data_IF_013311262473
#
_entry.id   IF_013311262473
#
_cell.length_a   1.000
_cell.length_b   1.000
_cell.length_c   1.000
_cell.angle_alpha   90.00
_cell.angle_beta   90.00
_cell.angle_gamma   90.00
#
_symmetry.space_group_name_H-M   'P 1'
#
loop_
_entity.id
_entity.type
_entity.pdbx_description
1 polymer ?
#
# COMPACT_ATOMS: atom_id res chain seq x y z
N UNK A 1 -20.67 -35.20 -49.04
CA UNK A 1 -20.44 -35.51 -47.45
C UNK A 1 -19.52 -34.49 -47.46
N UNK A 2 -18.82 -33.12 -47.62
CA UNK A 2 -18.00 -32.23 -47.36
C UNK A 2 -17.87 -31.31 -46.43
N UNK A 3 -19.50 -31.23 -45.73
CA UNK A 3 -19.39 -30.34 -45.01
C UNK A 3 -19.42 -30.27 -43.03
N UNK A 4 -19.15 -31.36 -43.21
CA UNK A 4 -18.20 -31.54 -41.56
C UNK A 4 -17.59 -32.03 -41.15
N UNK A 5 -16.41 -32.10 -42.25
CA UNK A 5 -14.76 -31.78 -42.08
C UNK A 5 -14.28 -30.03 -41.51
N UNK A 6 -14.87 -28.99 -42.24
CA UNK A 6 -15.04 -28.35 -42.52
C UNK A 6 -14.83 -27.52 -41.21
N UNK A 7 -16.38 -27.59 -40.37
CA UNK A 7 -16.75 -26.89 -39.08
C UNK A 7 -16.01 -27.74 -37.83
N UNK A 8 -15.56 -29.32 -37.93
CA UNK A 8 -14.61 -29.63 -37.10
C UNK A 8 -13.33 -29.18 -37.00
N UNK A 9 -12.68 -28.79 -37.91
CA UNK A 9 -11.51 -28.07 -37.92
C UNK A 9 -11.42 -26.41 -37.57
N UNK A 10 -12.99 -25.92 -38.07
CA UNK A 10 -12.89 -24.51 -37.39
C UNK A 10 -12.66 -24.38 -35.99
N UNK A 11 -13.67 -25.19 -35.12
CA UNK A 11 -13.30 -25.15 -33.56
C UNK A 11 -12.40 -24.70 -32.89
N UNK A 12 -11.06 -25.79 -33.12
CA UNK A 12 -9.76 -25.61 -33.05
C UNK A 12 -8.95 -24.46 -32.74
N UNK A 13 -9.43 -24.14 -34.04
CA UNK A 13 -8.53 -22.65 -34.84
C UNK A 13 -9.07 -21.48 -34.29
N UNK A 14 -10.11 -21.34 -33.43
CA UNK A 14 -10.82 -20.14 -33.05
C UNK A 14 -10.58 -20.24 -31.30
N UNK A 15 -10.17 -21.62 -31.17
CA UNK A 15 -9.90 -21.07 -29.48
C UNK A 15 -8.18 -21.20 -29.38
N UNK A 16 -7.56 -21.65 -29.92
CA UNK A 16 -6.33 -21.09 -30.29
C UNK A 16 -6.14 -19.85 -30.84
N UNK A 17 -6.71 -18.66 -31.13
CA UNK A 17 -6.88 -17.88 -31.31
C UNK A 17 -6.95 -16.53 -30.22
N UNK A 18 -7.94 -17.48 -29.41
CA UNK A 18 -7.98 -16.53 -28.67
C UNK A 18 -7.03 -16.40 -26.86
N UNK A 19 -6.91 -18.07 -27.01
CA UNK A 19 -5.67 -18.39 -26.16
C UNK A 19 -3.76 -17.43 -26.11
N UNK A 20 -3.92 -17.10 -27.54
CA UNK A 20 -2.75 -16.03 -28.12
C UNK A 20 -2.95 -15.56 -27.48
N UNK A 21 -4.13 -14.64 -27.36
CA UNK A 21 -4.17 -13.25 -27.16
C UNK A 21 -3.68 -12.78 -25.79
N UNK A 22 -4.07 -13.63 -24.80
CA UNK A 22 -3.71 -13.68 -23.00
C UNK A 22 -2.61 -14.34 -22.52
N UNK A 23 -2.12 -15.70 -23.67
CA UNK A 23 -1.21 -17.10 -22.87
C UNK A 23 0.14 -16.50 -23.15
N UNK A 24 0.88 -15.40 -23.27
CA UNK A 24 2.31 -15.43 -22.85
C UNK A 24 2.70 -14.18 -22.07
N UNK A 25 1.25 -13.29 -21.74
CA UNK A 25 2.32 -12.06 -20.09
C UNK A 25 1.20 -12.52 -19.23
N UNK A 26 1.78 -13.54 -18.43
CA UNK A 26 1.14 -13.20 -17.01
C UNK A 26 1.24 -11.60 -16.60
N UNK A 27 0.30 -11.25 -15.99
CA UNK A 27 0.31 -9.46 -15.87
C UNK A 27 0.81 -9.58 -15.13
N UNK A 28 2.10 -9.12 -15.09
CA UNK A 28 2.75 -8.90 -13.88
C UNK A 28 2.49 -7.50 -13.03
N UNK A 29 1.26 -6.68 -13.21
CA UNK A 29 1.26 -5.55 -12.34
C UNK A 29 0.99 -6.39 -10.70
N UNK A 30 1.46 -5.54 -9.86
CA UNK A 30 1.25 -6.01 -8.61
C UNK A 30 0.25 -4.82 -7.87
N UNK A 31 -0.95 -4.93 -8.42
CA UNK A 31 -2.07 -3.73 -8.22
C UNK A 31 -2.10 -3.66 -6.49
N UNK A 32 -1.99 -4.49 -5.73
CA UNK A 32 -1.94 -4.14 -4.25
C UNK A 32 -0.72 -3.57 -3.66
N UNK A 33 -0.10 -2.87 -4.23
CA UNK A 33 1.07 -2.27 -3.53
C UNK A 33 1.09 -0.39 -4.63
N UNK A 34 0.31 -0.77 -5.73
CA UNK A 34 0.25 0.58 -6.74
C UNK A 34 0.22 1.31 -5.71
N UNK A 35 -0.90 1.76 -5.17
CA UNK A 35 -1.58 2.90 -4.09
C UNK A 35 -1.09 2.80 -3.15
N UNK A 36 0.03 1.72 -2.30
CA UNK A 36 0.21 1.33 -0.97
C UNK A 36 1.47 1.92 -0.51
N UNK A 37 2.01 2.27 0.68
CA UNK A 37 2.90 2.71 1.38
C UNK A 37 3.08 1.77 2.68
N UNK A 38 4.49 1.83 2.49
CA UNK A 38 5.29 0.83 3.48
C UNK A 38 5.91 1.62 4.64
N UNK A 39 5.61 1.47 5.95
CA UNK A 39 6.01 2.16 6.73
C UNK A 39 7.34 0.94 7.52
N UNK A 40 8.27 1.25 7.13
CA UNK A 40 9.79 0.65 7.69
C UNK A 40 10.58 1.28 9.06
N UNK A 41 10.31 0.87 10.14
CA UNK A 41 10.97 0.98 11.28
C UNK A 41 12.72 0.87 10.77
N UNK A 42 12.94 2.19 11.06
CA UNK A 42 14.97 2.15 11.53
C UNK A 42 14.81 0.96 12.78
N UNK A 43 16.22 0.28 11.91
CA UNK A 43 16.91 -0.64 13.26
C UNK A 43 18.29 -0.18 13.74
N UNK A 44 18.84 0.97 13.72
CA UNK A 44 19.43 1.68 13.69
C UNK A 44 19.74 2.22 14.97
N UNK A 45 20.09 1.58 15.95
CA UNK A 45 20.06 1.48 17.71
C UNK A 45 21.49 1.51 18.23
N UNK A 46 22.45 1.67 17.28
CA UNK A 46 23.94 1.62 17.63
C UNK A 46 24.96 2.36 17.23
N UNK A 47 24.22 3.52 16.27
CA UNK A 47 24.80 4.58 15.22
C UNK A 47 25.13 5.61 16.37
N UNK A 48 26.06 6.28 15.97
CA UNK A 48 26.42 7.61 16.82
C UNK A 48 24.83 8.91 17.17
N UNK A 49 24.00 8.68 15.84
CA UNK A 49 23.00 8.84 16.65
C UNK A 49 21.99 8.37 16.51
N UNK A 50 21.11 7.57 17.51
CA UNK A 50 21.05 6.40 17.32
C UNK A 50 19.44 6.56 16.92
N UNK A 51 18.75 6.56 15.88
CA UNK A 51 17.09 6.51 15.27
C UNK A 51 16.54 5.40 15.39
N UNK A 52 16.88 4.01 15.39
CA UNK A 52 16.09 2.99 15.45
C UNK A 52 15.24 2.59 16.50
N UNK A 53 14.32 1.68 16.41
CA UNK A 53 13.51 1.12 17.53
C UNK A 53 14.20 -0.67 17.44
N UNK A 54 13.68 -0.85 18.63
CA UNK A 54 14.10 -2.37 19.21
C UNK A 54 12.84 -3.14 19.00
N UNK A 55 13.19 -4.49 18.91
CA UNK A 55 11.43 -5.12 17.91
C UNK A 55 10.62 -4.91 19.05
N UNK A 56 10.79 -5.02 20.80
CA UNK A 56 9.47 -5.40 21.22
C UNK A 56 9.12 -3.58 21.83
N UNK A 57 9.11 -1.92 20.74
CA UNK A 57 8.90 -1.00 20.92
C UNK A 57 7.60 -1.12 19.88
N UNK A 58 8.21 -1.58 18.78
CA UNK A 58 7.28 -1.76 17.91
C UNK A 58 6.19 -3.01 17.01
N UNK A 59 6.55 -3.42 18.47
CA UNK A 59 5.54 -5.54 18.15
C UNK A 59 4.09 -5.06 18.95
N UNK A 60 3.70 -3.76 19.06
CA UNK A 60 2.49 -3.08 19.06
C UNK A 60 2.24 -1.78 18.48
N UNK A 61 1.98 -1.89 16.79
CA UNK A 61 1.59 -0.38 16.42
C UNK A 61 -0.19 -0.41 16.34
N UNK A 62 -0.30 0.95 16.64
CA UNK A 62 -1.52 1.34 16.75
C UNK A 62 -1.49 2.60 15.21
N UNK A 63 -2.66 2.45 14.09
CA UNK A 63 -2.73 3.34 13.26
C UNK A 63 -4.00 3.47 13.36
N UNK A 64 -4.22 4.74 13.27
CA UNK A 64 -5.37 5.81 12.96
C UNK A 64 -5.89 6.72 11.78
N UNK A 65 -6.54 6.34 11.11
CA UNK A 65 -7.01 7.51 9.94
C UNK A 65 -8.52 8.20 10.73
N UNK A 66 -7.82 9.31 9.54
CA UNK A 66 -8.87 10.10 9.96
C UNK A 66 -8.97 11.12 8.67
N UNK A 67 -11.11 10.90 8.32
CA UNK A 67 -10.75 11.59 7.02
C UNK A 67 -10.51 13.16 6.83
N UNK A 68 -10.02 13.42 5.90
CA UNK A 68 -10.08 14.64 5.23
C UNK A 68 -11.01 16.00 5.39
N UNK A 69 -12.14 14.97 4.52
CA UNK A 69 -13.21 15.88 4.84
C UNK A 69 -14.15 15.41 6.34
N UNK A 70 -14.60 15.90 7.07
CA UNK A 70 -14.84 15.93 8.58
C UNK A 70 -16.41 15.99 8.68
N UNK A 71 -16.82 16.66 7.04
CA UNK A 71 -18.26 16.89 7.06
C UNK A 71 -19.42 15.65 6.75
N UNK A 72 -18.89 14.95 6.53
CA UNK A 72 -19.25 13.21 6.13
C UNK A 72 -18.58 11.95 7.29
N UNK A 73 -19.80 11.23 8.04
CA UNK A 73 -19.24 10.01 8.48
C UNK A 73 -18.28 9.19 7.31
N UNK A 74 -17.78 8.43 7.39
CA UNK A 74 -17.30 7.60 8.97
C UNK A 74 -16.61 8.77 9.32
N UNK A 75 -16.49 8.35 11.24
CA UNK A 75 -15.54 9.57 11.75
C UNK A 75 -13.87 8.94 11.65
N UNK A 76 -13.01 9.17 12.11
CA UNK A 76 -11.52 8.64 12.61
C UNK A 76 -11.95 7.07 13.15
N UNK A 77 -11.30 6.28 12.47
CA UNK A 77 -10.71 4.58 12.57
C UNK A 77 -9.61 4.61 13.57
N UNK A 78 -9.45 3.76 14.12
CA UNK A 78 -8.26 3.13 15.21
C UNK A 78 -7.77 1.46 14.66
N UNK A 79 -7.07 0.72 13.96
CA UNK A 79 -6.27 -0.51 14.33
C UNK A 79 -5.17 -0.81 14.77
N UNK A 80 -5.12 -2.03 15.81
CA UNK A 80 -4.23 -2.75 16.52
C UNK A 80 -3.47 -3.35 15.43
N UNK A 81 -2.26 -3.47 14.89
CA UNK A 81 -1.36 -4.28 14.46
C UNK A 81 -0.58 -4.91 15.34
N UNK A 82 -0.69 -6.16 15.76
CA UNK A 82 0.34 -6.85 16.66
C UNK A 82 1.13 -7.87 15.75
N UNK A 83 2.50 -8.20 16.57
CA UNK A 83 3.91 -8.69 15.34
C UNK A 83 4.46 -8.91 16.20
N UNK A 84 5.11 -10.13 15.50
CA UNK A 84 6.27 -10.84 16.43
C UNK A 84 7.45 -10.52 16.07
N UNK A 85 8.77 -10.58 17.04
CA UNK A 85 9.70 -10.08 16.83
C UNK A 85 10.45 -9.87 15.66
N UNK A 86 10.81 -11.04 15.01
CA UNK A 86 11.02 -11.21 13.75
C UNK A 86 10.19 -10.23 12.14
N UNK A 87 8.91 -10.15 12.60
CA UNK A 87 8.04 -9.31 11.40
C UNK A 87 7.81 -7.64 12.21
N UNK A 88 8.39 -7.56 13.34
CA UNK A 88 8.64 -6.11 13.97
C UNK A 88 9.79 -5.28 13.36
N UNK A 89 10.57 -6.29 13.18
CA UNK A 89 11.73 -5.42 12.54
C UNK A 89 11.90 -5.65 11.01
N UNK A 90 11.73 -6.47 10.14
CA UNK A 90 11.78 -7.05 8.90
C UNK A 90 10.58 -6.62 7.96
N UNK A 91 9.39 -6.85 8.54
CA UNK A 91 8.08 -6.25 7.70
C UNK A 91 7.90 -4.89 7.82
N UNK A 92 7.49 -4.19 6.95
CA UNK A 92 6.98 -2.85 6.87
C UNK A 92 5.50 -3.14 7.82
N UNK A 93 4.89 -1.97 8.14
CA UNK A 93 3.63 -1.63 8.18
C UNK A 93 2.98 -1.38 6.99
N UNK A 94 1.76 -1.84 6.00
CA UNK A 94 1.51 -1.92 4.60
C UNK A 94 0.00 -0.73 4.90
N UNK A 95 -0.10 0.04 4.42
CA UNK A 95 -0.99 1.03 4.36
C UNK A 95 -1.43 1.18 3.24
N UNK A 96 -2.70 0.87 2.72
CA UNK A 96 -3.16 0.60 1.48
C UNK A 96 -4.82 1.58 1.20
N UNK A 97 -5.54 1.04 0.27
CA UNK A 97 -7.09 1.79 0.06
C UNK A 97 -7.58 0.55 1.07
N UNK A 98 -7.18 -0.91 1.65
CA UNK A 98 -7.65 -1.57 1.75
C UNK A 98 -7.25 -2.51 3.01
N UNK A 99 -6.01 -2.08 3.68
CA UNK A 99 -5.29 -2.65 4.54
C UNK A 99 -4.80 -1.08 5.30
N UNK A 100 -4.06 -1.45 6.83
CA UNK A 100 -5.01 -2.42 7.39
C UNK A 100 -6.17 -2.06 7.72
N UNK A 101 -7.19 -1.03 7.51
CA UNK A 101 -8.36 -0.42 7.33
C UNK A 101 -9.17 -1.42 6.19
N UNK A 102 -10.43 -1.67 6.57
CA UNK A 102 -11.38 -2.22 5.24
C UNK A 102 -11.78 -0.83 4.66
N UNK A 103 -12.03 -0.99 3.17
CA UNK A 103 -12.31 0.21 2.35
C UNK A 103 -13.44 0.32 2.68
N UNK A 104 -13.60 2.28 3.03
CA UNK A 104 -15.08 3.00 3.11
C UNK A 104 -15.11 3.59 2.08
N UNK A 105 -16.51 3.06 1.29
CA UNK A 105 -16.86 3.61 0.07
C UNK A 105 -15.59 3.59 -0.82
N UNK A 106 -15.47 4.37 -1.99
CA UNK A 106 -14.96 5.25 -2.99
C UNK A 106 -13.38 5.39 -2.53
N UNK A 107 -13.43 5.91 -1.34
CA UNK A 107 -12.41 6.79 -0.59
C UNK A 107 -10.92 6.33 -0.80
N UNK A 108 -9.72 6.91 -1.29
CA UNK A 108 -8.72 6.32 -1.31
C UNK A 108 -7.45 6.62 -0.48
N UNK A 109 -6.71 6.37 -0.35
CA UNK A 109 -5.59 6.93 0.48
C UNK A 109 -5.18 8.06 0.76
N UNK A 110 -5.30 8.99 -0.51
CA UNK A 110 -4.97 10.58 -0.62
C UNK A 110 -6.31 11.10 0.38
N UNK A 111 -7.47 10.46 0.67
CA UNK A 111 -8.39 11.45 1.16
C UNK A 111 -8.34 11.17 2.92
N UNK A 112 -7.52 10.79 3.27
CA UNK A 112 -7.30 10.48 4.84
C UNK A 112 -5.58 11.23 5.32
N UNK A 113 -5.80 11.51 6.91
CA UNK A 113 -4.64 11.99 7.61
C UNK A 113 -4.15 10.91 8.41
N UNK A 114 -3.29 10.25 8.39
CA UNK A 114 -2.51 8.80 9.70
C UNK A 114 -1.71 9.48 10.39
N UNK A 115 -2.25 8.60 11.96
CA UNK A 115 -1.18 8.94 12.89
C UNK A 115 -0.73 7.48 13.06
N UNK A 116 0.39 7.05 13.08
CA UNK A 116 1.20 6.04 13.85
C UNK A 116 1.56 6.69 15.42
N UNK A 117 1.13 5.59 16.03
CA UNK A 117 1.29 5.41 17.92
C UNK A 117 2.55 4.10 18.49
N UNK A 118 2.84 4.18 18.75
CA UNK A 118 3.64 2.94 20.04
C UNK A 118 3.09 3.04 20.92
N UNK A 119 2.63 1.80 21.44
CA UNK A 119 1.75 1.51 22.70
C UNK A 119 1.98 0.16 23.16
N UNK A 120 2.13 0.00 24.44
CA UNK A 120 1.51 -1.34 25.02
C UNK A 120 0.32 -1.77 24.90
N UNK A 121 -0.55 -0.64 25.28
CA UNK A 121 -2.02 -1.24 25.15
C UNK A 121 -2.75 0.19 24.15
N UNK A 122 -4.16 -0.32 23.97
CA UNK A 122 -4.90 0.79 23.38
C UNK A 122 -5.09 2.07 24.74
N UNK A 123 -5.17 1.54 25.63
CA UNK A 123 -5.81 2.38 26.99
C UNK A 123 -4.51 2.85 27.34
N UNK A 124 -3.17 2.89 26.88
CA UNK A 124 -1.59 3.37 27.47
C UNK A 124 -1.78 5.21 27.47
N UNK A 125 -2.16 5.89 28.99
CA UNK A 125 -2.11 7.36 28.26
C UNK A 125 -1.03 7.76 27.84
N UNK A 126 0.00 7.21 28.06
CA UNK A 126 1.26 7.99 27.27
C UNK A 126 1.48 6.90 26.15
N UNK A 127 1.75 7.52 24.85
CA UNK A 127 2.32 7.30 23.43
C UNK A 127 4.08 6.96 23.77
N UNK A 128 4.84 6.12 23.73
CA UNK A 128 6.39 6.30 23.65
C UNK A 128 7.10 6.78 21.83
N UNK A 129 5.91 7.24 20.91
CA UNK A 129 6.21 7.87 19.59
C UNK A 129 4.90 8.15 18.97
N UNK A 130 4.97 8.86 18.51
CA UNK A 130 3.90 9.33 17.37
C UNK A 130 4.48 9.46 16.04
N UNK A 131 4.09 9.13 15.16
CA UNK A 131 4.16 9.80 13.34
C UNK A 131 2.86 10.17 13.01
N UNK A 132 3.18 11.06 12.09
CA UNK A 132 2.44 11.47 11.12
C UNK A 132 2.08 11.15 10.01
N UNK A 133 1.46 10.86 9.06
CA UNK A 133 0.95 10.95 7.55
C UNK A 133 0.01 12.67 7.37
N UNK A 134 0.42 13.27 6.86
CA UNK A 134 -0.56 14.33 7.16
C UNK A 134 -1.24 14.51 6.02
N UNK A 135 -0.78 13.83 5.01
CA UNK A 135 -1.10 14.49 3.01
C UNK A 135 -0.52 13.04 2.31
N UNK A 136 -1.50 12.68 1.46
CA UNK A 136 -0.50 11.93 0.25
C UNK A 136 -1.33 12.65 -1.14
N UNK A 137 -0.61 12.82 -1.79
CA UNK A 137 -0.94 12.98 -3.07
C UNK A 137 -0.94 11.97 -3.78
N UNK A 138 -1.98 11.73 -4.42
CA UNK A 138 -2.06 10.50 -5.23
C UNK A 138 -2.48 10.65 -6.60
N UNK A 139 -2.02 10.07 -7.86
CA UNK A 139 -2.24 9.90 -8.98
C UNK A 139 -1.99 8.87 -9.50
N UNK A 140 -3.43 7.82 -10.07
CA UNK A 140 -3.15 6.26 -10.16
C UNK A 140 -4.20 6.58 -12.04
N UNK A 141 -3.22 6.00 -13.27
CA UNK A 141 -3.41 5.91 -14.08
C UNK A 141 -4.24 4.47 -14.51
N UNK A 142 -5.34 4.39 -15.07
CA UNK A 142 -5.49 2.87 -15.54
C UNK A 142 -5.42 2.88 -17.03
N UNK A 143 -4.46 1.85 -17.31
CA UNK A 143 -4.19 0.79 -18.45
C UNK A 143 -4.28 -0.07 -18.50
N UNK A 144 -5.23 -0.40 -19.84
CA UNK A 144 -5.98 -1.46 -20.11
C UNK A 144 -5.05 -2.05 -21.69
N UNK A 145 -4.57 -2.44 -22.21
CA UNK A 145 -3.93 -3.31 -23.52
C UNK A 145 -4.92 -4.18 -24.29
N UNK A 146 -5.93 -4.35 -23.39
CA UNK A 146 -7.07 -5.73 -24.07
C UNK A 146 -6.68 -7.26 -23.81
N UNK A 147 -5.70 -7.52 -22.78
CA UNK A 147 -4.91 -8.64 -22.42
C UNK A 147 -5.05 -8.67 -21.03
N UNK A 148 -4.55 -7.30 -20.33
CA UNK A 148 -4.01 -6.83 -18.59
C UNK A 148 -5.34 -6.00 -18.22
N UNK A 149 -5.54 -5.50 -17.11
CA UNK A 149 -5.69 -3.90 -16.95
C UNK A 149 -4.82 -3.78 -15.43
N UNK A 150 -4.15 -2.86 -15.81
CA UNK A 150 -3.54 -2.09 -14.55
C UNK A 150 -3.47 -1.16 -14.22
N UNK A 151 -3.49 -1.08 -12.42
CA UNK A 151 -3.16 0.39 -12.28
C UNK A 151 -1.78 1.23 -11.71
N UNK A 152 -1.55 2.32 -12.81
CA UNK A 152 -0.23 2.82 -12.21
C UNK A 152 -0.55 4.18 -11.50
N UNK A 153 0.55 4.21 -10.69
CA UNK A 153 0.81 5.42 -9.99
C UNK A 153 1.83 6.31 -10.87
N UNK A 154 1.20 7.93 -10.68
CA UNK A 154 2.22 8.46 -11.73
C UNK A 154 2.73 9.38 -10.65
N UNK A 155 2.21 9.48 -9.83
CA UNK A 155 2.05 10.66 -9.05
C UNK A 155 2.18 9.82 -7.45
N UNK A 156 3.02 9.95 -6.70
CA UNK A 156 2.63 9.29 -5.26
C UNK A 156 3.73 9.78 -3.93
N UNK A 157 3.40 11.27 -3.98
CA UNK A 157 4.15 12.33 -2.63
C UNK A 157 3.39 12.32 -1.22
N UNK A 158 4.28 12.02 -0.51
CA UNK A 158 3.81 11.50 1.10
C UNK A 158 4.38 12.86 2.08
N UNK A 159 3.28 13.50 2.72
CA UNK A 159 4.24 14.46 3.93
C UNK A 159 3.65 14.18 4.82
N UNK A 160 4.90 14.35 5.83
CA UNK A 160 5.31 13.60 7.00
C UNK A 160 5.13 14.66 8.36
N UNK A 161 5.02 14.18 9.48
CA UNK A 161 5.10 15.27 10.58
C UNK A 161 5.11 16.82 10.50
N UNK A 162 4.65 17.26 9.88
CA UNK A 162 4.51 18.77 9.55
C UNK A 162 5.20 19.47 8.11
N UNK A 163 6.08 18.46 7.66
CA UNK A 163 7.10 18.58 6.64
C UNK A 163 6.49 19.38 5.60
N UNK A 164 7.05 20.27 4.83
CA UNK A 164 6.51 21.18 3.57
C UNK A 164 6.99 20.24 2.58
N UNK A 165 8.06 19.84 2.83
CA UNK A 165 8.31 18.65 1.68
C UNK A 165 8.07 17.35 1.69
N UNK A 166 7.46 17.13 0.41
CA UNK A 166 7.12 15.49 0.67
C UNK A 166 8.46 14.20 0.32
N UNK A 167 8.42 13.02 0.75
CA UNK A 167 8.50 12.20 -0.24
C UNK A 167 8.08 11.25 -0.75
N UNK A 168 8.97 11.16 -1.85
CA UNK A 168 8.38 11.08 -3.53
C UNK A 168 8.12 9.60 -3.43
N UNK A 169 7.49 8.64 -3.61
CA UNK A 169 7.17 7.06 -3.39
C UNK A 169 6.74 6.65 -4.84
N UNK A 170 7.03 7.40 -5.99
CA UNK A 170 6.40 7.16 -7.21
C UNK A 170 7.11 6.36 -7.87
N UNK A 171 6.39 5.24 -8.34
CA UNK A 171 7.50 4.10 -8.76
C UNK A 171 7.39 4.19 -10.19
N UNK A 172 8.90 4.79 -10.33
CA UNK A 172 9.32 5.17 -12.01
C UNK A 172 9.79 4.25 -12.99
N UNK A 173 9.44 2.72 -11.95
CA UNK A 173 9.73 1.85 -12.83
C UNK A 173 8.23 1.17 -13.51
N UNK A 174 7.30 1.77 -13.16
CA UNK A 174 6.02 1.72 -13.28
C UNK A 174 5.36 -0.65 -13.20
N UNK A 175 6.49 -0.65 -12.12
CA UNK A 175 6.18 -2.43 -11.98
C UNK A 175 5.44 -2.16 -10.47
N UNK A 176 4.53 -1.50 -10.10
CA UNK A 176 3.70 -1.34 -8.81
C UNK A 176 4.92 -1.96 -7.40
N UNK A 177 6.06 -1.41 -7.23
CA UNK A 177 6.63 -2.06 -6.38
C UNK A 177 5.76 -0.91 -4.60
N UNK A 178 6.56 -1.76 -3.74
CA UNK A 178 5.87 -0.62 -2.22
C UNK A 178 6.87 0.27 -2.05
N UNK A 179 6.36 1.26 -2.23
CA UNK A 179 6.49 2.73 -1.88
C UNK A 179 7.21 3.06 0.18
N UNK A 180 8.65 2.95 0.42
CA UNK A 180 8.99 2.39 1.59
C UNK A 180 8.96 4.06 1.77
N UNK A 181 8.48 4.32 3.31
CA UNK A 181 8.44 5.40 4.54
C UNK A 181 9.34 4.96 5.26
N UNK A 182 10.77 5.38 5.82
CA UNK A 182 11.61 5.27 6.74
C UNK A 182 11.01 6.17 8.03
N UNK A 183 10.43 5.32 9.21
CA UNK A 183 10.25 5.81 10.42
C UNK A 183 11.23 5.71 11.21
N UNK A 184 11.52 7.08 12.15
CA UNK A 184 12.84 6.81 12.66
C UNK A 184 12.63 8.00 14.12
N UNK A 185 13.00 7.72 15.08
CA UNK A 185 12.93 8.61 16.27
C UNK A 185 14.15 10.14 15.76
N UNK A 186 13.20 10.89 15.99
CA UNK A 186 14.07 12.01 15.79
C UNK A 186 14.58 12.90 16.74
#
# INVERSE_FOLDING_TARGET
MLRSFLTWFCFPLTSLLLAACCGSTACECNDAYTDAIGLRFSTDTLGTTPAGFKAAEIDTVFLIRVPLDTAQRPKADTVQIGRTQARALSQPVILNNTTPFTQAGNRKLDQYRYQLYLAKTRLAKRHTFDYYIDKVELTTVYRADGCCTCFDNTNKQVYVNGSPTPTDLTDQEKRNQLGLLDVQRR
#
